data_IF_445799800926
#
_entry.id   IF_445799800926
#
_cell.length_a   1.000
_cell.length_b   1.000
_cell.length_c   1.000
_cell.angle_alpha   90.00
_cell.angle_beta   90.00
_cell.angle_gamma   90.00
#
_symmetry.space_group_name_H-M   'P 1'
#
loop_
_entity.id
_entity.type
_entity.pdbx_description
1 polymer ?
#
# COMPACT_ATOMS: atom_id res chain seq x y z
N UNK A 1 10.29 -11.47 33.31
CA UNK A 1 10.49 -10.38 33.90
C UNK A 1 10.83 -9.74 32.32
N UNK A 2 10.40 -8.32 32.29
CA UNK A 2 9.37 -7.38 32.88
C UNK A 2 8.93 -6.38 31.99
N UNK A 3 7.91 -6.01 32.13
CA UNK A 3 6.99 -4.89 31.18
C UNK A 3 7.67 -3.90 31.67
N UNK A 4 7.30 -2.68 30.84
CA UNK A 4 7.16 -1.24 31.30
C UNK A 4 7.10 -0.47 30.12
N UNK A 5 6.42 0.73 30.16
CA UNK A 5 4.96 1.06 30.52
C UNK A 5 4.53 2.46 29.99
N UNK A 6 3.30 2.59 29.34
CA UNK A 6 2.62 3.68 28.75
C UNK A 6 3.09 5.15 29.71
N UNK A 7 3.28 6.34 29.37
CA UNK A 7 2.36 7.22 30.03
C UNK A 7 1.70 8.19 29.20
N UNK A 8 0.88 8.35 29.50
CA UNK A 8 -0.30 9.36 29.14
C UNK A 8 0.08 10.71 30.27
N UNK A 9 -0.14 11.87 29.58
CA UNK A 9 -0.15 13.11 30.19
C UNK A 9 -1.25 14.13 30.25
N UNK A 10 -1.92 13.59 31.00
CA UNK A 10 -3.63 14.97 31.20
C UNK A 10 -3.16 15.88 31.37
N UNK A 11 -3.85 16.89 30.41
CA UNK A 11 -3.97 18.53 31.29
C UNK A 11 -5.52 18.76 31.80
N UNK A 12 -5.46 19.40 32.99
CA UNK A 12 -6.90 19.59 33.13
C UNK A 12 -7.85 20.98 33.04
N UNK A 13 -9.02 20.25 32.48
CA UNK A 13 -10.11 21.55 32.90
C UNK A 13 -10.55 22.74 33.51
N UNK A 14 -10.38 23.99 33.01
CA UNK A 14 -10.95 25.13 33.70
C UNK A 14 -11.98 25.54 33.88
N UNK A 15 -13.29 25.49 35.10
CA UNK A 15 -14.28 25.61 35.17
C UNK A 15 -14.23 27.57 35.21
N UNK A 16 -15.36 27.51 34.91
CA UNK A 16 -15.61 29.08 35.88
C UNK A 16 -16.96 29.20 35.73
N UNK A 17 -17.80 29.59 36.71
CA UNK A 17 -18.91 29.64 36.93
C UNK A 17 -19.82 31.21 37.36
N UNK A 18 -20.93 31.23 37.26
CA UNK A 18 -22.10 32.57 37.82
C UNK A 18 -21.83 33.24 37.29
N UNK A 19 -23.63 34.06 37.12
CA UNK A 19 -24.20 34.57 37.50
C UNK A 19 -24.64 35.37 36.56
N UNK A 20 -26.53 35.07 36.88
CA UNK A 20 -27.63 35.89 36.47
C UNK A 20 -28.74 36.01 35.74
N UNK A 21 -29.95 36.06 37.42
CA UNK A 21 -31.31 36.66 37.23
C UNK A 21 -32.15 35.89 36.18
N UNK A 22 -33.17 35.50 36.92
CA UNK A 22 -35.02 35.06 36.34
C UNK A 22 -35.25 36.75 35.73
N UNK A 23 -36.26 36.68 34.69
CA UNK A 23 -37.62 36.89 34.70
C UNK A 23 -38.41 36.88 33.61
N UNK A 24 -39.58 35.67 33.53
CA UNK A 24 -40.35 34.69 32.81
C UNK A 24 -41.63 36.53 32.32
N UNK A 25 -41.64 36.68 31.29
CA UNK A 25 -42.35 37.52 30.61
C UNK A 25 -42.97 36.39 29.32
N UNK A 26 -44.42 36.07 29.06
CA UNK A 26 -45.23 35.81 28.19
C UNK A 26 -46.14 36.45 27.05
N UNK A 27 -45.29 37.22 25.89
CA UNK A 27 -46.48 37.68 24.94
C UNK A 27 -46.16 37.09 23.52
N UNK A 28 -47.46 36.23 23.11
CA UNK A 28 -47.54 35.78 21.99
C UNK A 28 -47.45 36.49 20.79
N UNK A 29 -47.55 35.96 19.74
CA UNK A 29 -47.01 36.17 18.15
C UNK A 29 -46.86 35.08 17.10
N UNK A 30 -47.17 34.85 15.88
CA UNK A 30 -46.97 33.84 15.19
C UNK A 30 -45.58 33.30 14.34
N UNK A 31 -45.53 32.32 13.96
CA UNK A 31 -44.86 31.64 13.08
C UNK A 31 -42.84 32.20 13.16
N UNK A 32 -42.85 30.97 13.79
CA UNK A 32 -40.61 30.57 13.90
C UNK A 32 -40.96 29.45 12.95
N UNK A 33 -40.16 28.87 11.98
CA UNK A 33 -39.84 28.07 11.36
C UNK A 33 -38.34 27.66 12.32
N UNK A 34 -39.14 26.10 12.80
CA UNK A 34 -37.72 25.97 14.08
C UNK A 34 -36.50 25.38 12.73
N UNK A 35 -35.91 26.48 12.87
CA UNK A 35 -34.38 25.63 12.36
C UNK A 35 -33.42 24.94 13.61
N UNK A 36 -33.56 23.88 13.17
CA UNK A 36 -33.12 22.82 13.73
C UNK A 36 -31.29 23.37 13.50
N UNK A 37 -31.03 23.62 14.23
CA UNK A 37 -29.32 23.63 14.20
C UNK A 37 -29.12 22.35 15.07
N UNK A 38 -28.73 21.12 14.21
CA UNK A 38 -28.53 19.47 14.24
C UNK A 38 -27.03 19.99 14.39
N UNK A 39 -26.55 19.58 15.67
CA UNK A 39 -25.44 19.21 16.20
C UNK A 39 -24.29 18.28 15.47
N UNK A 40 -24.24 18.45 14.03
CA UNK A 40 -23.29 18.03 13.24
C UNK A 40 -22.15 18.26 12.91
N UNK A 41 -21.22 18.79 13.87
CA UNK A 41 -20.10 19.39 13.78
C UNK A 41 -18.85 18.33 14.70
N UNK A 42 -19.11 17.10 14.64
CA UNK A 42 -18.23 16.01 15.38
C UNK A 42 -18.35 14.78 14.34
N UNK A 43 -18.52 14.78 13.24
CA UNK A 43 -18.60 13.59 12.49
C UNK A 43 -17.04 12.80 11.90
N UNK A 44 -16.08 13.97 11.74
CA UNK A 44 -15.49 13.67 11.07
C UNK A 44 -14.22 12.37 11.56
N UNK A 45 -13.89 12.72 12.64
CA UNK A 45 -13.24 11.72 13.77
C UNK A 45 -13.30 9.92 13.76
N UNK A 46 -14.55 9.78 13.60
CA UNK A 46 -14.51 8.41 13.48
C UNK A 46 -14.76 7.71 12.14
N UNK A 47 -14.98 8.60 10.67
CA UNK A 47 -14.61 7.86 10.13
C UNK A 47 -13.30 7.11 9.33
N UNK A 48 -12.58 8.50 10.26
CA UNK A 48 -11.27 7.45 10.10
C UNK A 48 -10.16 6.17 10.82
N UNK A 49 -11.18 5.75 12.15
CA UNK A 49 -11.03 4.71 12.97
C UNK A 49 -11.63 3.65 12.14
N UNK A 50 -12.48 3.89 11.23
CA UNK A 50 -13.64 2.01 10.22
C UNK A 50 -12.58 1.70 9.55
N UNK A 51 -11.66 2.95 8.52
CA UNK A 51 -10.69 2.57 7.35
C UNK A 51 -9.75 1.22 7.11
N UNK A 52 -9.37 1.25 8.14
CA UNK A 52 -8.41 0.34 8.69
C UNK A 52 -8.42 -1.26 8.72
N UNK A 53 -9.46 -2.12 8.37
CA UNK A 53 -10.58 -2.88 8.69
C UNK A 53 -10.57 -3.77 7.52
N UNK A 54 -10.67 -3.46 6.36
CA UNK A 54 -10.95 -4.18 5.36
C UNK A 54 -9.78 -4.58 4.26
N UNK A 55 -8.23 -4.04 4.80
CA UNK A 55 -7.19 -4.66 3.75
C UNK A 55 -6.77 -6.19 4.43
N UNK A 56 -6.76 -7.02 3.34
CA UNK A 56 -6.17 -8.30 2.95
C UNK A 56 -4.84 -8.54 3.86
N UNK A 57 -4.61 -9.67 4.64
CA UNK A 57 -3.84 -9.80 5.39
C UNK A 57 -2.39 -10.40 4.15
N UNK A 58 -1.33 -9.92 4.47
CA UNK A 58 -0.04 -10.14 3.86
C UNK A 58 0.18 -11.30 4.15
N UNK A 59 0.31 -12.84 3.41
CA UNK A 59 1.11 -13.93 3.83
C UNK A 59 2.67 -13.95 3.23
N UNK A 60 3.20 -14.61 4.61
CA UNK A 60 4.94 -14.55 3.90
C UNK A 60 5.18 -15.65 4.47
N UNK A 61 5.70 -16.62 3.14
CA UNK A 61 5.98 -18.14 3.46
C UNK A 61 7.55 -17.51 3.42
N UNK A 62 8.58 -18.74 3.74
CA UNK A 62 9.79 -18.66 3.36
C UNK A 62 10.20 -20.40 2.99
N UNK A 63 10.86 -20.17 1.77
CA UNK A 63 11.38 -21.21 0.96
C UNK A 63 12.73 -22.25 1.72
N UNK A 64 12.99 -23.61 1.46
CA UNK A 64 13.83 -23.47 2.30
C UNK A 64 15.47 -23.38 2.01
N UNK A 65 15.33 -22.63 0.54
CA UNK A 65 16.50 -21.90 0.28
C UNK A 65 16.61 -20.72 0.32
N UNK A 66 15.79 -20.17 1.19
CA UNK A 66 15.96 -18.62 1.73
C UNK A 66 14.99 -17.46 1.25
N UNK A 67 14.40 -18.04 -0.22
CA UNK A 67 13.58 -17.43 -0.40
C UNK A 67 12.59 -16.92 -0.11
N UNK A 68 12.10 -15.86 0.13
CA UNK A 68 10.43 -14.95 0.71
C UNK A 68 9.79 -14.90 -0.11
N UNK A 69 8.26 -15.47 0.01
CA UNK A 69 7.38 -15.02 -0.93
C UNK A 69 6.45 -14.41 -0.16
N UNK A 70 6.20 -12.92 -0.81
CA UNK A 70 4.72 -12.47 -0.01
C UNK A 70 3.99 -12.11 -0.69
N UNK A 71 2.47 -12.81 -0.35
CA UNK A 71 1.63 -12.17 -1.26
C UNK A 71 -0.08 -12.23 0.02
N UNK A 72 -0.47 -10.66 -1.16
CA UNK A 72 -2.01 -10.68 -0.57
C UNK A 72 -3.00 -10.30 -1.77
N UNK A 73 -4.12 -11.36 -0.96
CA UNK A 73 -5.25 -11.78 -2.41
C UNK A 73 -6.62 -10.85 -1.84
N UNK A 74 -6.75 -9.94 -2.82
CA UNK A 74 -7.36 -8.75 -2.94
C UNK A 74 -8.84 -8.98 -3.86
N UNK A 75 -8.97 -10.79 -4.08
CA UNK A 75 -10.07 -10.63 -5.26
C UNK A 75 -9.97 -10.42 -6.70
N UNK A 76 -9.26 -9.50 -7.04
CA UNK A 76 -9.10 -9.28 -8.31
C UNK A 76 -8.97 -9.72 -9.15
N UNK A 77 -9.58 -9.41 -10.29
CA UNK A 77 -9.36 -9.62 -11.81
C UNK A 77 -7.78 -9.86 -12.52
N UNK A 78 -7.19 -9.29 -11.55
CA UNK A 78 -5.43 -8.58 -12.22
C UNK A 78 -4.54 -8.80 -10.96
N UNK A 79 -3.81 -9.43 -11.02
CA UNK A 79 -2.25 -9.60 -10.33
C UNK A 79 -1.22 -9.06 -11.17
N UNK A 80 -0.50 -8.47 -10.04
CA UNK A 80 1.25 -7.82 -10.05
C UNK A 80 2.08 -9.04 -9.55
N UNK A 81 2.95 -9.53 -10.05
CA UNK A 81 4.09 -10.58 -9.67
C UNK A 81 5.38 -9.78 -10.15
N UNK A 82 6.05 -9.74 -8.82
CA UNK A 82 7.12 -9.34 -8.83
C UNK A 82 8.65 -9.83 -8.30
N UNK A 83 10.11 -9.96 -8.83
CA UNK A 83 11.05 -10.40 -7.85
C UNK A 83 11.67 -9.02 -7.37
N UNK A 84 12.23 -8.87 -6.08
CA UNK A 84 12.67 -7.98 -5.54
C UNK A 84 13.91 -8.62 -4.85
N UNK A 85 14.99 -7.97 -5.40
CA UNK A 85 16.61 -8.53 -5.10
C UNK A 85 17.50 -7.69 -4.62
N UNK A 86 17.70 -7.66 -3.24
CA UNK A 86 19.05 -6.93 -2.58
C UNK A 86 20.16 -6.50 -3.28
N UNK A 87 20.00 -5.72 -3.94
CA UNK A 87 21.18 -5.56 -5.18
C UNK A 87 20.98 -4.33 -5.84
N UNK A 88 21.80 -3.53 -6.17
CA UNK A 88 21.84 -2.00 -7.37
C UNK A 88 23.24 -1.74 -7.06
N UNK A 89 23.19 -0.29 -7.69
CA UNK A 89 24.77 -0.01 -7.61
C UNK A 89 25.20 0.54 -6.79
N UNK A 90 25.35 0.44 -5.32
CA UNK A 90 25.56 0.78 -3.77
C UNK A 90 26.40 -0.63 -4.09
N UNK A 91 26.28 -1.71 -4.78
CA UNK A 91 27.00 -3.17 -3.91
C UNK A 91 27.84 -3.30 -5.27
N UNK A 92 28.35 -2.24 -6.41
CA UNK A 92 29.26 -2.19 -7.17
C UNK A 92 30.46 -1.29 -6.35
N UNK A 93 31.30 -1.76 -7.31
CA UNK A 93 32.59 -1.33 -7.54
C UNK A 93 33.20 -0.65 -8.76
N UNK A 94 34.60 0.43 -8.48
CA UNK A 94 34.72 1.44 -9.85
C UNK A 94 35.18 0.28 -10.74
N UNK A 95 35.15 -0.95 -10.97
CA UNK A 95 35.53 -1.81 -12.29
C UNK A 95 33.75 -1.94 -12.88
N UNK A 96 32.97 -2.15 -11.90
CA UNK A 96 31.88 -3.08 -12.49
C UNK A 96 30.73 -2.01 -12.43
N UNK A 97 31.34 -0.38 -12.24
CA UNK A 97 30.04 0.46 -11.90
C UNK A 97 28.92 0.45 -13.31
N UNK A 98 27.94 0.45 -12.95
CA UNK A 98 26.60 0.24 -14.42
C UNK A 98 26.25 -0.87 -14.76
N UNK A 99 26.97 -1.81 -13.83
CA UNK A 99 26.14 -3.22 -14.52
C UNK A 99 24.61 -3.45 -13.81
N UNK A 100 24.31 -3.07 -12.65
CA UNK A 100 22.72 -3.35 -12.85
C UNK A 100 22.16 -2.63 -13.29
N UNK A 101 22.56 -1.09 -13.67
CA UNK A 101 21.34 -0.80 -14.56
C UNK A 101 21.34 -1.80 -16.63
N UNK A 102 22.74 -1.27 -16.48
CA UNK A 102 22.96 -2.89 -17.60
C UNK A 102 22.12 -3.95 -17.77
N UNK A 103 22.44 -4.41 -16.89
CA UNK A 103 21.30 -6.00 -16.16
C UNK A 103 20.12 -5.98 -16.59
N UNK A 104 19.48 -4.52 -15.89
CA UNK A 104 18.34 -4.26 -16.31
C UNK A 104 17.69 -4.48 -17.79
N UNK A 105 18.42 -3.93 -19.10
CA UNK A 105 17.95 -3.66 -20.15
C UNK A 105 18.46 -4.77 -20.48
N UNK A 106 19.22 -6.25 -20.36
CA UNK A 106 19.12 -7.07 -20.68
C UNK A 106 18.36 -7.45 -20.16
N UNK A 107 17.69 -8.08 -19.42
CA UNK A 107 16.47 -8.56 -18.75
C UNK A 107 15.31 -9.19 -19.32
N UNK A 108 15.05 -8.76 -20.07
CA UNK A 108 14.00 -8.99 -21.06
C UNK A 108 14.50 -9.26 -22.50
N UNK A 109 15.81 -9.29 -23.05
CA UNK A 109 16.30 -9.16 -24.42
C UNK A 109 16.30 -10.83 -24.73
N UNK A 110 16.10 -11.97 -24.28
CA UNK A 110 15.74 -13.35 -24.23
C UNK A 110 16.26 -14.22 -22.98
N UNK A 111 15.88 -15.73 -22.55
CA UNK A 111 16.52 -15.95 -21.82
C UNK A 111 16.92 -17.58 -22.84
N UNK A 112 17.37 -18.34 -21.94
CA UNK A 112 17.99 -19.67 -22.56
C UNK A 112 16.75 -20.50 -23.02
N UNK A 113 15.62 -20.34 -22.54
CA UNK A 113 14.23 -21.02 -22.85
C UNK A 113 13.58 -20.15 -24.30
N UNK A 114 13.82 -19.00 -24.24
CA UNK A 114 13.29 -18.21 -25.08
C UNK A 114 13.93 -16.58 -25.72
N UNK A 115 13.87 -16.95 -27.33
CA UNK A 115 14.34 -15.50 -27.97
C UNK A 115 13.47 -14.21 -27.33
N UNK A 116 14.34 -13.33 -27.36
CA UNK A 116 13.63 -11.90 -27.20
C UNK A 116 12.30 -12.15 -27.94
N UNK A 117 12.23 -12.32 -29.36
CA UNK A 117 10.87 -12.09 -30.04
C UNK A 117 9.73 -13.17 -29.38
N UNK A 118 9.89 -14.37 -29.22
CA UNK A 118 8.85 -14.90 -28.93
C UNK A 118 8.74 -14.68 -26.96
N UNK A 119 9.72 -13.99 -26.46
CA UNK A 119 9.10 -13.44 -24.82
C UNK A 119 8.32 -11.96 -25.22
N UNK A 120 8.77 -11.55 -26.24
CA UNK A 120 7.94 -10.54 -25.96
C UNK A 120 6.31 -10.42 -26.56
N UNK A 121 6.16 -11.75 -27.75
CA UNK A 121 5.26 -11.81 -28.38
C UNK A 121 4.24 -12.72 -27.40
N UNK A 122 5.03 -13.75 -26.48
CA UNK A 122 4.17 -14.50 -25.49
C UNK A 122 3.38 -13.67 -24.18
N UNK A 123 4.00 -12.79 -23.66
CA UNK A 123 3.79 -11.61 -23.05
C UNK A 123 2.60 -10.31 -23.78
N UNK A 124 2.70 -9.96 -24.76
CA UNK A 124 2.08 -9.21 -25.43
C UNK A 124 0.33 -9.88 -25.85
N UNK A 125 0.35 -11.48 -26.13
CA UNK A 125 -0.34 -12.32 -26.41
C UNK A 125 -1.18 -12.57 -24.94
N UNK A 126 -0.65 -12.27 -24.27
CA UNK A 126 -1.16 -12.37 -22.49
C UNK A 126 -2.33 -11.34 -22.11
N UNK A 127 -2.09 -10.10 -22.92
CA UNK A 127 -1.74 -8.52 -22.67
C UNK A 127 -1.09 -8.65 -21.32
N UNK A 128 -0.33 -8.90 -21.41
CA UNK A 128 0.62 -8.98 -19.89
C UNK A 128 1.42 -7.61 -19.93
N UNK A 129 2.01 -7.10 -19.08
CA UNK A 129 3.11 -5.68 -18.95
C UNK A 129 4.40 -6.23 -18.06
N UNK A 130 5.75 -5.96 -18.60
CA UNK A 130 6.67 -6.61 -18.04
C UNK A 130 7.61 -4.86 -17.70
N UNK A 131 7.81 -4.85 -16.60
CA UNK A 131 8.58 -3.95 -16.03
C UNK A 131 9.89 -4.43 -15.02
N UNK A 132 11.28 -3.48 -15.24
CA UNK A 132 11.87 -3.46 -14.38
C UNK A 132 12.30 -1.82 -13.92
N UNK A 133 13.22 -2.20 -12.78
CA UNK A 133 13.79 -0.88 -12.67
C UNK A 133 15.09 -1.06 -11.20
N UNK A 134 15.94 -0.06 -11.49
CA UNK A 134 16.79 -0.81 -10.32
C UNK A 134 17.13 0.98 -9.69
N UNK A 135 17.84 0.29 -8.64
CA UNK A 135 17.93 1.52 -7.71
C UNK A 135 19.60 1.50 -7.10
N UNK A 136 20.17 2.23 -6.24
CA UNK A 136 20.94 2.08 -5.28
C UNK A 136 21.22 0.72 -4.45
N UNK A 137 19.79 0.31 -3.74
CA UNK A 137 19.95 -0.61 -2.99
C UNK A 137 19.34 -2.37 -3.58
N UNK A 138 18.12 -1.70 -4.52
CA UNK A 138 17.40 -3.05 -5.01
C UNK A 138 17.20 -2.56 -6.57
N UNK A 139 16.66 -3.93 -7.00
CA UNK A 139 16.52 -4.08 -8.21
C UNK A 139 15.41 -4.95 -8.57
N UNK A 140 14.09 -4.39 -9.03
CA UNK A 140 12.85 -5.15 -8.83
C UNK A 140 12.95 -5.60 -10.58
N UNK A 141 11.91 -6.53 -10.60
CA UNK A 141 11.35 -7.20 -11.88
C UNK A 141 9.96 -7.26 -11.68
N UNK A 142 9.08 -6.91 -12.81
CA UNK A 142 7.66 -6.96 -12.07
C UNK A 142 6.66 -7.32 -13.37
N UNK A 143 5.96 -8.32 -13.27
CA UNK A 143 4.85 -8.33 -14.38
C UNK A 143 3.44 -8.27 -14.16
N UNK A 144 2.78 -7.52 -14.74
CA UNK A 144 1.63 -7.00 -14.50
C UNK A 144 0.41 -7.85 -15.60
N UNK A 145 -0.24 -8.90 -15.13
CA UNK A 145 -1.40 -9.39 -15.90
C UNK A 145 -2.25 -10.07 -15.48
N UNK A 146 -3.18 -10.86 -15.89
CA UNK A 146 -4.65 -11.40 -15.20
C UNK A 146 -4.48 -12.14 -14.20
N UNK A 147 -5.19 -12.25 -13.39
CA UNK A 147 -5.51 -13.33 -12.08
C UNK A 147 -5.17 -14.81 -12.86
N UNK A 148 -5.67 -15.03 -13.57
CA UNK A 148 -5.90 -16.40 -14.45
C UNK A 148 -4.53 -16.84 -14.99
N UNK A 149 -4.06 -15.81 -15.15
CA UNK A 149 -2.56 -15.98 -16.37
C UNK A 149 -0.85 -16.16 -15.39
N UNK A 150 -1.54 -16.10 -13.65
CA UNK A 150 -0.81 -15.85 -12.64
C UNK A 150 0.57 -16.67 -12.88
N UNK A 151 0.35 -17.89 -13.18
CA UNK A 151 1.45 -19.34 -13.20
C UNK A 151 2.07 -18.83 -13.93
N UNK A 152 1.83 -18.68 -15.32
CA UNK A 152 2.82 -18.16 -16.01
C UNK A 152 3.68 -17.04 -16.16
N UNK A 153 2.87 -16.12 -15.46
CA UNK A 153 3.62 -14.41 -15.09
C UNK A 153 5.01 -15.21 -13.85
N UNK A 154 4.41 -15.97 -13.20
CA UNK A 154 5.85 -16.24 -12.11
C UNK A 154 6.94 -17.24 -13.20
N UNK A 155 6.67 -17.90 -13.97
CA UNK A 155 7.30 -18.42 -14.73
C UNK A 155 8.48 -17.78 -15.56
N UNK A 156 7.31 -16.81 -16.36
CA UNK A 156 8.65 -15.74 -17.23
C UNK A 156 9.50 -15.04 -16.22
N UNK A 157 9.41 -14.79 -14.74
CA UNK A 157 10.14 -14.17 -14.24
C UNK A 157 11.26 -14.97 -13.44
N UNK A 158 11.19 -16.95 -13.75
CA UNK A 158 12.05 -17.31 -12.57
C UNK A 158 13.10 -18.36 -13.87
#
# INVERSE_FOLDING_TARGET
MAAAAARAVFLPAVRKRLWGFSKRLLVGGPARQSLYFGGNRLRSTQAATQVFLNVPETRVTCLENGLRVASEDSGLSTCTVGLWIDAGSRYENEKNNGTAHFLEHMAFKGTKKRSQLDLELEIENMGAHLNAYTSREQTVYCAKAFSKDLPRAVEILC
#
